data_IF_104380177356
#
_entry.id   IF_104380177356
#
_cell.length_a   1.000
_cell.length_b   1.000
_cell.length_c   1.000
_cell.angle_alpha   90.00
_cell.angle_beta   90.00
_cell.angle_gamma   90.00
#
_symmetry.space_group_name_H-M   'P 1'
#
loop_
_entity.id
_entity.type
_entity.pdbx_description
1 polymer ?
#
# COMPACT_ATOMS: atom_id res chain seq x y z
N UNK A 1 12.52 7.22 -0.25
CA UNK A 1 12.78 6.11 1.00
C UNK A 1 11.58 6.24 1.95
N UNK A 2 12.28 7.44 3.07
CA UNK A 2 11.72 6.81 4.69
C UNK A 2 10.46 7.82 4.41
N UNK A 3 10.00 8.85 3.41
CA UNK A 3 8.78 9.06 3.53
C UNK A 3 7.84 8.20 3.05
N UNK A 4 8.40 6.86 1.98
CA UNK A 4 7.24 5.85 1.32
C UNK A 4 6.84 4.63 2.19
N UNK A 5 7.87 4.55 3.27
CA UNK A 5 7.85 3.75 3.95
C UNK A 5 7.01 4.32 5.33
N UNK A 6 7.02 5.44 5.48
CA UNK A 6 5.75 5.73 6.83
C UNK A 6 4.56 5.81 6.15
N UNK A 7 4.26 6.16 4.54
CA UNK A 7 2.95 6.41 4.18
C UNK A 7 2.82 4.74 3.94
N UNK A 8 3.31 3.42 3.46
CA UNK A 8 2.94 2.18 3.78
C UNK A 8 2.24 1.91 5.01
N UNK A 9 3.42 2.12 6.08
CA UNK A 9 3.27 2.31 7.38
C UNK A 9 1.64 2.85 7.99
N UNK A 10 1.00 3.69 7.48
CA UNK A 10 -0.39 4.06 7.27
C UNK A 10 -1.41 3.24 7.30
N UNK A 11 -1.14 1.79 6.59
CA UNK A 11 -1.87 0.33 6.18
C UNK A 11 -2.17 -0.36 7.49
N UNK A 12 -2.77 -0.59 7.91
CA UNK A 12 -3.01 -1.34 8.82
C UNK A 12 -2.33 -3.07 8.88
N UNK A 13 -1.45 -3.06 9.73
CA UNK A 13 -0.41 -4.54 9.22
C UNK A 13 0.55 -4.48 8.67
N UNK A 14 1.15 -3.33 7.82
CA UNK A 14 2.40 -3.23 6.97
C UNK A 14 2.80 -2.77 8.32
N UNK A 15 4.20 -3.27 8.74
CA UNK A 15 5.04 -2.56 9.51
C UNK A 15 6.36 -2.25 8.49
N UNK A 16 7.70 -1.99 8.86
CA UNK A 16 9.04 -0.91 8.70
C UNK A 16 9.41 -2.00 7.83
N UNK A 17 9.80 -3.52 8.05
CA UNK A 17 10.29 -4.24 7.04
C UNK A 17 9.27 -5.00 6.28
N UNK A 18 7.93 -4.78 5.74
CA UNK A 18 6.92 -5.07 5.12
C UNK A 18 6.82 -4.28 4.46
N UNK A 19 7.11 -2.68 4.30
CA UNK A 19 6.84 -1.37 3.86
C UNK A 19 8.32 -1.36 3.04
N UNK A 20 9.52 -1.76 3.45
CA UNK A 20 10.78 -1.54 2.57
C UNK A 20 10.80 -2.61 1.63
N UNK A 21 10.42 -4.26 2.06
CA UNK A 21 10.15 -4.70 1.03
C UNK A 21 9.35 -4.52 -0.45
N UNK A 22 8.18 -3.87 -0.01
CA UNK A 22 6.90 -3.07 -0.94
C UNK A 22 8.07 -2.39 -1.72
N UNK A 23 8.63 -1.60 -1.11
CA UNK A 23 9.36 -0.30 -2.11
C UNK A 23 10.80 -1.03 -2.88
N UNK A 24 11.15 -2.22 -2.11
CA UNK A 24 12.01 -2.87 -3.31
C UNK A 24 11.34 -3.56 -4.42
N UNK A 25 10.06 -4.02 -4.14
CA UNK A 25 9.18 -4.59 -4.94
C UNK A 25 8.33 -3.35 -6.08
N UNK A 26 9.04 -2.63 -5.96
CA UNK A 26 8.55 -0.80 -6.94
C UNK A 26 7.14 -0.73 -6.17
N UNK A 27 6.47 -0.97 -5.01
CA UNK A 27 5.25 -0.89 -5.20
C UNK A 27 5.65 0.40 -3.28
N UNK A 28 6.18 1.65 -4.08
CA UNK A 28 6.59 2.65 -3.09
C UNK A 28 6.08 3.73 -2.77
N UNK A 29 4.64 3.57 -3.34
CA UNK A 29 3.21 4.61 -2.98
C UNK A 29 1.91 3.61 -2.30
N UNK A 30 1.17 4.40 -1.80
CA UNK A 30 -0.43 3.55 -1.32
C UNK A 30 -1.04 3.70 -2.86
N UNK A 31 -0.74 4.57 -3.57
CA UNK A 31 -1.67 4.56 -5.36
C UNK A 31 -0.99 3.26 -5.95
N UNK A 32 0.04 3.10 -5.60
CA UNK A 32 0.97 1.69 -6.42
C UNK A 32 0.13 0.45 -5.79
N UNK A 33 -0.22 0.43 -4.65
CA UNK A 33 -0.82 -0.67 -3.65
C UNK A 33 -2.02 -0.93 -4.20
N UNK A 34 -2.82 0.16 -4.25
CA UNK A 34 -4.09 -0.07 -4.42
C UNK A 34 -4.68 0.00 -5.82
N UNK A 35 -3.44 0.28 -7.07
CA UNK A 35 -3.13 -0.04 -7.98
C UNK A 35 -2.47 -1.48 -8.27
N UNK A 36 -2.19 -2.56 -7.48
CA UNK A 36 -1.21 -3.39 -7.83
C UNK A 36 -2.52 -4.87 -7.28
N UNK A 37 -2.44 -5.63 -7.93
CA UNK A 37 -3.20 -6.73 -7.88
C UNK A 37 -2.90 -7.63 -6.75
N UNK A 38 -3.96 -8.16 -5.45
CA UNK A 38 -3.42 -9.16 -4.21
C UNK A 38 -2.27 -10.50 -4.81
N UNK A 39 -2.30 -10.31 -6.37
CA UNK A 39 -1.13 -11.77 -6.81
C UNK A 39 -0.02 -10.98 -6.84
N UNK A 40 0.41 -9.79 -7.18
CA UNK A 40 1.48 -8.81 -7.21
C UNK A 40 1.85 -9.00 -5.29
N UNK A 41 1.23 -8.83 -4.43
CA UNK A 41 1.57 -8.43 -3.05
C UNK A 41 1.85 -9.54 -2.34
N UNK A 42 0.93 -10.69 -2.90
CA UNK A 42 1.38 -12.33 -2.20
C UNK A 42 2.64 -12.98 -2.53
N UNK A 43 3.59 -12.64 -3.65
CA UNK A 43 4.43 -12.80 -3.79
C UNK A 43 6.07 -12.45 -2.82
N UNK A 44 5.75 -11.28 -1.94
CA UNK A 44 6.21 -10.54 -1.51
C UNK A 44 6.76 -11.16 -0.04
N UNK A 45 7.65 -11.84 -0.06
CA UNK A 45 7.52 -12.95 1.43
C UNK A 45 7.28 -12.38 2.34
N UNK A 46 6.68 -12.70 3.49
CA UNK A 46 6.29 -12.08 4.77
C UNK A 46 4.90 -11.36 4.36
N UNK A 47 4.42 -11.28 3.74
CA UNK A 47 2.58 -10.64 3.25
C UNK A 47 1.88 -11.91 3.62
N UNK A 48 0.89 -11.94 4.47
CA UNK A 48 -0.16 -12.66 4.56
C UNK A 48 -1.54 -12.48 3.93
N UNK A 49 -1.96 -13.48 2.91
CA UNK A 49 -2.59 -13.11 1.85
C UNK A 49 -4.21 -12.61 2.56
N UNK A 50 -4.58 -12.98 3.72
CA UNK A 50 -5.69 -13.06 4.22
C UNK A 50 -5.74 -11.00 4.65
N UNK A 51 -4.24 -10.74 4.46
CA UNK A 51 -4.41 -9.19 4.74
C UNK A 51 -3.82 -7.96 3.52
N UNK A 52 -3.37 -9.10 2.47
CA UNK A 52 -3.21 -8.41 1.42
C UNK A 52 -5.15 -7.81 1.17
N UNK A 53 -5.95 -8.58 0.65
CA UNK A 53 -6.96 -7.63 0.81
C UNK A 53 -7.63 -6.87 1.22
N UNK A 54 -6.74 -6.82 2.90
CA UNK A 54 -7.09 -5.57 3.91
C UNK A 54 -6.60 -4.46 3.17
N UNK A 55 -5.44 -4.48 2.88
CA UNK A 55 -4.02 -3.52 2.74
C UNK A 55 -4.69 -2.83 1.52
N UNK A 56 -5.11 -3.87 0.01
CA UNK A 56 -5.21 -3.49 -0.84
C UNK A 56 -6.58 -2.43 -1.00
N UNK A 57 -7.70 -2.65 -0.30
CA UNK A 57 -9.24 -2.27 0.46
C UNK A 57 -8.65 -0.75 0.66
N UNK A 58 -7.80 -0.45 2.21
CA UNK A 58 -7.52 0.60 2.69
C UNK A 58 -6.89 1.50 1.70
N UNK A 59 -5.76 0.83 0.83
CA UNK A 59 -5.25 1.53 0.17
C UNK A 59 -6.20 2.21 -1.07
N UNK A 60 -6.70 1.55 -1.95
CA UNK A 60 -8.01 2.12 -2.72
C UNK A 60 -8.81 3.51 -2.11
N UNK A 61 -9.27 3.25 -1.01
CA UNK A 61 -10.13 3.86 0.05
C UNK A 61 -9.20 5.09 -0.03
N UNK A 62 -7.90 5.39 0.52
CA UNK A 62 -6.79 6.43 1.22
C UNK A 62 -6.59 7.19 -0.79
N UNK A 63 -6.20 6.57 -1.33
CA UNK A 63 -6.38 6.85 -2.66
C UNK A 63 -7.22 7.27 -3.05
N UNK A 64 -8.85 7.06 -3.27
CA UNK A 64 -10.10 7.59 -3.64
C UNK A 64 -10.16 8.81 -2.62
N UNK A 65 -10.09 9.38 -1.34
CA UNK A 65 -10.39 9.93 -0.66
C UNK A 65 -8.88 11.00 -1.17
N UNK A 66 -8.08 10.53 -1.32
CA UNK A 66 -7.04 11.75 -1.83
C UNK A 66 -7.50 12.50 -2.83
N UNK A 67 -7.63 11.59 -4.05
CA UNK A 67 -8.16 11.95 -5.52
C UNK A 67 -9.53 13.42 -5.53
N UNK A 68 -10.10 12.75 -4.34
CA UNK A 68 -11.47 13.49 -3.91
C UNK A 68 -11.37 14.84 -3.34
N UNK A 69 -10.46 14.68 -2.26
CA UNK A 69 -10.05 16.32 -1.92
C UNK A 69 -9.06 17.16 -2.85
N UNK A 70 -8.75 16.71 -3.89
CA UNK A 70 -7.95 17.55 -4.90
C UNK A 70 -8.75 18.07 -6.15
N UNK A 71 -10.09 17.89 -5.54
CA UNK A 71 -11.32 18.43 -6.75
C UNK A 71 -12.38 18.79 -6.22
N UNK A 72 -12.31 19.60 -5.25
CA UNK A 72 -13.23 21.24 -4.60
C UNK A 72 -12.43 22.25 -5.16
N UNK A 73 -12.76 22.62 -6.12
CA UNK A 73 -13.02 24.18 -6.50
C UNK A 73 -14.58 24.85 -6.59
#
# INVERSE_FOLDING_TARGET
>A
MKNQIKELQKLKGIGEVLSQRLVESSYDTIAKVAAAEEKGLERIAGLNPKKIASVVTQARKMTSEAEKSQHTW
#
